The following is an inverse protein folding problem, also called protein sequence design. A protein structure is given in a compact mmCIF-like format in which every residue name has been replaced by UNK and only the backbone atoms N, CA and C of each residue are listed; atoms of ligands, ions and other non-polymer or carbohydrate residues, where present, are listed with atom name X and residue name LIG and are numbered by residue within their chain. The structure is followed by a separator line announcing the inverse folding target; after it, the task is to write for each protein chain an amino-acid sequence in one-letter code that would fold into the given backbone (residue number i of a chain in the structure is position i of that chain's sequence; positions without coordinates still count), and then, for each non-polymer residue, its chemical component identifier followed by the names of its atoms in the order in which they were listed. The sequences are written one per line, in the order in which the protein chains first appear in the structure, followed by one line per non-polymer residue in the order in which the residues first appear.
data_IF_617948251950
#
_entry.id   IF_617948251950
#
_cell.length_a   1.000
_cell.length_b   1.000
_cell.length_c   1.000
_cell.angle_alpha   90.00
_cell.angle_beta   90.00
_cell.angle_gamma   90.00
#
_symmetry.space_group_name_H-M   'P 1'
#
loop_
_entity.id
_entity.type
_entity.pdbx_description
1 polymer ?
#
# COMPACT_ATOMS: atom_id res chain seq x y z
N UNK A 1 40.51 -28.46 5.04
CA UNK A 1 40.95 -28.55 6.56
C UNK A 1 39.90 -28.02 7.34
N UNK A 2 39.30 -28.41 8.36
CA UNK A 2 38.54 -30.01 8.27
C UNK A 2 37.26 -30.29 9.82
N UNK A 3 36.03 -30.56 9.67
CA UNK A 3 35.59 -31.96 10.08
C UNK A 3 36.26 -31.95 11.84
N UNK A 4 35.25 -32.02 12.88
CA UNK A 4 34.43 -33.19 12.77
C UNK A 4 33.91 -33.09 13.88
N UNK A 5 31.99 -33.32 14.12
CA UNK A 5 31.48 -34.69 14.80
C UNK A 5 32.51 -34.90 15.97
N UNK A 6 31.42 -34.70 17.40
CA UNK A 6 31.07 -35.95 18.15
C UNK A 6 29.58 -35.71 19.07
N UNK A 7 28.57 -36.45 19.02
CA UNK A 7 28.40 -37.95 19.30
C UNK A 7 28.07 -38.21 20.65
N UNK A 8 27.43 -38.37 21.47
CA UNK A 8 27.23 -39.70 22.50
C UNK A 8 25.57 -39.68 22.15
N UNK A 9 25.27 -40.79 21.80
CA UNK A 9 24.65 -42.23 22.70
C UNK A 9 23.87 -42.33 23.91
N UNK A 10 22.59 -42.98 23.64
CA UNK A 10 22.52 -44.38 23.60
C UNK A 10 21.37 -44.68 25.03
N UNK A 11 20.68 -45.45 24.42
CA UNK A 11 19.68 -46.84 25.11
C UNK A 11 18.87 -47.53 24.54
N UNK A 12 19.00 -48.72 24.01
CA UNK A 12 17.88 -49.49 23.27
C UNK A 12 16.93 -50.39 24.65
N UNK A 13 15.84 -50.59 24.30
CA UNK A 13 15.87 -51.69 24.41
C UNK A 13 14.40 -52.12 23.22
N UNK A 14 14.99 -53.85 22.96
CA UNK A 14 14.04 -54.50 22.53
C UNK A 14 13.24 -55.47 23.10
N UNK A 15 12.11 -55.61 22.87
CA UNK A 15 12.20 -57.25 22.90
C UNK A 15 10.91 -57.78 21.42
N UNK A 16 12.27 -58.63 20.52
CA UNK A 16 11.53 -59.46 19.85
C UNK A 16 10.35 -60.95 19.98
N UNK A 17 9.88 -60.47 19.31
CA UNK A 17 9.47 -61.82 18.69
C UNK A 17 8.41 -62.18 17.33
N UNK A 18 8.93 -62.97 17.33
CA UNK A 18 8.46 -64.01 15.91
C UNK A 18 7.81 -63.30 14.93
N UNK A 19 8.24 -63.43 13.30
CA UNK A 19 7.30 -63.85 12.38
C UNK A 19 7.06 -65.36 12.62
N UNK A 20 5.69 -65.11 12.48
CA UNK A 20 4.72 -65.72 11.61
C UNK A 20 3.25 -65.35 11.91
N UNK A 21 3.00 -65.27 10.40
CA UNK A 21 0.89 -65.44 10.63
C UNK A 21 0.33 -64.87 9.59
N UNK A 22 -0.03 -65.20 9.14
CA UNK A 22 -1.33 -64.64 7.96
C UNK A 22 -0.90 -63.91 7.08
N UNK A 23 -0.33 -63.74 5.99
CA UNK A 23 -1.14 -63.53 4.63
C UNK A 23 -2.67 -63.65 4.92
N UNK A 24 -3.72 -62.86 5.26
CA UNK A 24 -4.93 -62.75 5.13
C UNK A 24 -4.70 -61.25 3.60
N UNK A 25 -4.90 -61.91 2.59
CA UNK A 25 -5.17 -60.56 1.26
C UNK A 25 -6.74 -60.36 2.07
N UNK A 26 -7.25 -59.26 2.10
CA UNK A 26 -8.47 -58.96 1.44
C UNK A 26 -9.23 -59.28 0.77
N UNK A 27 -9.81 -60.40 0.12
CA UNK A 27 -11.33 -60.41 -0.47
C UNK A 27 -11.55 -58.85 -0.76
N UNK A 28 -11.10 -57.86 -1.31
CA UNK A 28 -11.76 -56.39 -1.37
C UNK A 28 -12.50 -56.66 -2.75
N UNK A 29 -13.62 -56.54 -2.39
CA UNK A 29 -14.33 -56.68 -4.30
C UNK A 29 -14.00 -55.93 -4.82
N UNK A 30 -13.42 -56.18 -6.06
CA UNK A 30 -12.60 -55.76 -7.25
C UNK A 30 -13.51 -54.20 -7.41
N UNK A 31 -14.80 -54.84 -7.26
CA UNK A 31 -15.91 -52.86 -7.17
C UNK A 31 -15.46 -52.36 -6.53
N UNK A 32 -15.54 -52.66 -5.04
CA UNK A 32 -15.17 -51.38 -4.12
C UNK A 32 -13.77 -50.11 -4.04
N UNK A 33 -12.41 -51.37 -4.68
CA UNK A 33 -11.83 -50.95 -4.92
C UNK A 33 -11.65 -49.68 -6.45
N UNK A 34 -12.30 -50.14 -7.29
CA UNK A 34 -12.21 -49.12 -8.28
C UNK A 34 -13.62 -47.81 -7.96
N UNK A 35 -14.45 -48.53 -7.18
CA UNK A 35 -15.16 -47.11 -6.63
C UNK A 35 -14.17 -45.66 -5.85
N UNK A 36 -13.64 -46.34 -5.16
CA UNK A 36 -12.26 -45.93 -4.23
C UNK A 36 -11.98 -45.19 -5.11
N UNK A 37 -10.56 -46.00 -5.71
CA UNK A 37 -10.36 -44.76 -6.83
C UNK A 37 -11.04 -44.25 -7.71
N UNK A 38 -11.96 -44.56 -7.99
CA UNK A 38 -13.27 -43.52 -9.08
C UNK A 38 -12.95 -42.38 -8.19
N UNK A 39 -13.68 -42.39 -7.17
CA UNK A 39 -13.74 -41.20 -6.10
C UNK A 39 -12.20 -40.05 -5.56
N UNK A 40 -11.49 -41.06 -5.49
CA UNK A 40 -10.04 -40.05 -5.42
C UNK A 40 -9.70 -39.49 -6.72
N UNK A 41 -9.75 -40.18 -8.10
CA UNK A 41 -9.69 -39.30 -8.99
C UNK A 41 -10.92 -38.06 -9.75
N UNK A 42 -12.02 -38.59 -9.54
CA UNK A 42 -12.65 -37.40 -9.16
C UNK A 42 -12.38 -35.96 -8.50
N UNK A 43 -11.98 -36.59 -7.23
CA UNK A 43 -11.74 -35.65 -6.41
C UNK A 43 -10.42 -34.67 -6.86
N UNK A 44 -9.31 -35.54 -7.37
CA UNK A 44 -8.32 -35.12 -7.59
C UNK A 44 -8.43 -34.52 -9.08
N UNK A 45 -9.86 -34.63 -10.10
CA UNK A 45 -9.53 -34.05 -11.14
C UNK A 45 -10.45 -32.29 -11.22
N UNK A 46 -11.16 -32.95 -9.40
CA UNK A 46 -12.04 -31.70 -9.26
C UNK A 46 -10.87 -30.50 -8.75
N UNK A 47 -9.90 -30.75 -7.69
CA UNK A 47 -8.65 -30.46 -7.97
C UNK A 47 -7.91 -29.03 -8.91
N UNK A 48 -7.61 -30.50 -9.74
CA UNK A 48 -6.90 -30.12 -10.87
C UNK A 48 -7.64 -29.28 -12.13
N UNK A 49 -9.13 -29.19 -12.16
CA UNK A 49 -9.69 -28.65 -13.34
C UNK A 49 -10.46 -27.06 -12.53
N UNK A 50 -10.04 -26.90 -11.32
CA UNK A 50 -10.43 -25.61 -10.44
C UNK A 50 -9.63 -24.64 -11.37
N UNK A 51 -9.84 -23.58 -12.40
CA UNK A 51 -9.74 -22.47 -13.15
C UNK A 51 -8.76 -21.76 -11.94
N UNK A 52 -7.96 -21.49 -12.25
CA UNK A 52 -6.63 -20.83 -11.35
C UNK A 52 -7.55 -19.41 -11.52
N UNK A 53 -8.24 -18.50 -10.12
CA UNK A 53 -8.51 -17.25 -10.23
C UNK A 53 -7.58 -16.43 -10.83
N UNK A 54 -7.66 -15.08 -11.96
CA UNK A 54 -6.96 -14.43 -12.39
C UNK A 54 -6.96 -13.43 -11.33
N UNK A 55 -7.47 -13.44 -10.47
CA UNK A 55 -7.53 -12.74 -9.15
C UNK A 55 -7.75 -12.85 -7.35
N UNK A 56 -7.47 -11.83 -6.90
CA UNK A 56 -7.74 -12.44 -5.53
C UNK A 56 -8.48 -11.07 -4.52
N UNK A 57 -9.03 -11.31 -3.34
CA UNK A 57 -9.75 -10.45 -2.56
C UNK A 57 -9.19 -10.20 -1.61
N UNK A 58 -8.74 -9.00 -1.19
CA UNK A 58 -7.93 -8.12 -0.64
C UNK A 58 -8.93 -7.44 0.43
N UNK A 59 -8.74 -7.98 1.41
CA UNK A 59 -9.44 -6.72 2.66
C UNK A 59 -9.05 -5.37 3.02
N UNK A 60 -9.44 -4.43 3.68
CA UNK A 60 -8.40 -3.31 4.23
C UNK A 60 -7.31 -3.23 5.19
N UNK A 61 -6.91 -4.28 5.77
CA UNK A 61 -5.78 -4.46 6.33
C UNK A 61 -5.00 -5.15 5.48
N UNK A 62 -4.96 -5.91 4.58
CA UNK A 62 -4.04 -6.27 3.82
C UNK A 62 -3.66 -5.30 2.62
N UNK A 63 -4.25 -4.52 2.26
CA UNK A 63 -3.84 -3.04 1.99
C UNK A 63 -3.22 -2.30 2.30
N UNK A 64 -3.49 -2.19 3.43
CA UNK A 64 -2.64 -1.78 4.49
C UNK A 64 -1.38 -2.10 4.88
N UNK A 65 -1.16 -3.33 5.04
CA UNK A 65 0.13 -4.22 4.84
C UNK A 65 1.26 -4.21 3.94
N UNK A 66 0.17 -3.98 2.74
CA UNK A 66 1.11 -3.96 1.37
C UNK A 66 1.69 -2.84 0.72
N UNK A 67 0.75 -1.65 1.03
CA UNK A 67 1.05 -0.14 1.31
C UNK A 67 2.49 0.03 1.95
N UNK A 68 2.50 -0.32 3.22
CA UNK A 68 3.71 -0.49 4.19
C UNK A 68 5.09 -1.10 3.59
N UNK A 69 4.32 -2.06 3.05
CA UNK A 69 5.66 -3.06 2.67
C UNK A 69 6.28 -2.39 1.02
N UNK A 70 5.18 -1.21 -0.01
CA UNK A 70 5.85 -0.45 -0.67
C UNK A 70 6.22 0.46 -0.31
N UNK A 71 6.11 1.35 0.90
CA UNK A 71 6.56 2.49 1.47
C UNK A 71 8.30 2.31 2.12
N UNK A 72 8.39 1.05 2.59
CA UNK A 72 9.33 0.67 3.46
C UNK A 72 10.47 0.23 2.61
N UNK A 73 10.15 -0.48 1.23
CA UNK A 73 10.84 -0.83 -0.10
C UNK A 73 11.41 0.32 -0.46
N UNK A 74 10.32 0.68 -0.85
CA UNK A 74 10.95 2.18 -1.49
C UNK A 74 11.88 3.60 -0.76
N UNK A 75 11.77 3.44 0.39
CA UNK A 75 12.40 3.78 1.37
C UNK A 75 13.63 3.79 1.36
N UNK A 76 14.16 2.60 1.49
CA UNK A 76 14.93 1.58 1.94
C UNK A 76 15.91 1.49 0.60
N UNK A 77 15.50 1.39 -0.57
CA UNK A 77 15.85 1.03 -1.70
C UNK A 77 16.84 2.55 -2.20
N UNK A 78 15.82 3.60 -2.35
CA UNK A 78 15.97 5.24 -2.90
C UNK A 78 16.64 5.85 -1.79
N UNK A 79 16.65 5.81 -0.42
CA UNK A 79 16.94 6.63 0.59
C UNK A 79 16.15 7.59 0.27
N UNK A 80 15.28 7.71 0.77
CA UNK A 80 14.33 8.78 0.70
C UNK A 80 12.88 8.84 1.80
N UNK A 81 12.67 9.67 2.01
CA UNK A 81 12.00 10.23 3.13
C UNK A 81 10.64 9.08 2.64
N UNK A 82 9.89 9.17 4.07
CA UNK A 82 8.22 8.47 3.81
C UNK A 82 7.35 9.19 3.26
N UNK A 83 8.00 10.51 3.12
CA UNK A 83 7.08 11.59 2.43
C UNK A 83 6.90 11.73 1.26
N UNK A 84 8.27 11.31 0.72
CA UNK A 84 9.09 11.46 -1.07
C UNK A 84 8.54 10.14 -1.59
N UNK A 85 8.65 8.90 -0.47
CA UNK A 85 8.15 7.53 -1.27
C UNK A 85 6.91 7.48 -1.01
N UNK A 86 5.75 8.21 -0.22
CA UNK A 86 4.15 8.14 -0.95
C UNK A 86 4.22 8.81 -2.10
N UNK A 87 4.65 10.22 -2.52
CA UNK A 87 4.74 10.95 -3.97
C UNK A 87 5.01 10.23 -5.14
N UNK A 88 6.48 9.59 -4.71
CA UNK A 88 6.98 8.55 -5.81
C UNK A 88 6.22 7.30 -5.97
N UNK A 89 5.55 6.32 -5.43
CA UNK A 89 4.84 5.51 -5.67
C UNK A 89 2.91 5.76 -6.26
N UNK A 90 2.57 7.13 -5.72
CA UNK A 90 1.37 7.54 -5.95
C UNK A 90 1.73 7.88 -7.73
N UNK A 91 3.04 8.52 -8.37
CA UNK A 91 3.08 8.90 -9.45
C UNK A 91 3.36 7.55 -10.59
N UNK A 92 4.30 6.39 -9.72
CA UNK A 92 3.83 5.10 -10.54
C UNK A 92 2.66 4.27 -10.47
N UNK A 93 1.64 4.67 -9.88
CA UNK A 93 0.65 3.84 -9.87
C UNK A 93 0.34 3.21 -8.76
N UNK A 94 1.27 2.67 -8.00
CA UNK A 94 1.74 1.89 -6.76
C UNK A 94 2.63 0.51 -7.83
N UNK A 95 2.91 0.78 -8.45
CA UNK A 95 4.00 -0.24 -8.85
C UNK A 95 5.53 0.04 -8.86
N UNK A 96 6.02 -0.66 -7.89
CA UNK A 96 7.33 -0.48 -7.42
C UNK A 96 8.60 -0.65 -8.55
N UNK A 97 8.30 -1.85 -9.23
CA UNK A 97 8.94 -1.93 -10.59
C UNK A 97 9.53 -1.19 -11.14
N UNK A 98 8.56 -0.46 -11.91
CA UNK A 98 7.74 0.51 -12.65
C UNK A 98 8.99 2.09 -11.87
N UNK A 99 8.52 2.21 -10.96
CA UNK A 99 9.02 3.48 -10.38
C UNK A 99 10.94 3.28 -10.27
N UNK A 100 11.16 2.06 -9.92
CA UNK A 100 12.73 1.64 -9.71
C UNK A 100 13.64 1.83 -11.18
N UNK A 101 12.63 1.51 -12.43
CA UNK A 101 13.42 1.48 -13.92
C UNK A 101 13.18 2.68 -13.87
N UNK A 102 12.42 3.71 -13.60
CA UNK A 102 12.15 5.38 -13.88
C UNK A 102 13.43 6.32 -12.86
N UNK A 103 13.29 5.84 -11.46
CA UNK A 103 13.85 6.45 -10.79
C UNK A 103 15.59 6.26 -11.17
N UNK A 104 16.01 5.02 -11.50
CA UNK A 104 17.28 5.02 -11.92
C UNK A 104 17.64 5.29 -13.30
N UNK A 105 16.80 5.74 -13.98
CA UNK A 105 17.00 6.25 -15.24
C UNK A 105 17.35 7.78 -15.06
N UNK A 106 16.20 8.37 -14.96
CA UNK A 106 15.58 9.69 -14.71
C UNK A 106 15.31 10.23 -13.59
N UNK A 107 16.65 10.43 -12.50
CA UNK A 107 16.12 10.98 -11.15
C UNK A 107 15.69 12.11 -11.01
N UNK A 108 16.33 12.91 -11.48
CA UNK A 108 16.29 14.37 -11.58
C UNK A 108 14.89 14.86 -11.97
N UNK A 109 14.90 14.34 -13.30
CA UNK A 109 13.89 14.85 -13.90
C UNK A 109 12.56 14.28 -12.98
N UNK A 110 12.27 13.01 -12.57
CA UNK A 110 11.14 12.81 -11.69
C UNK A 110 10.98 13.43 -10.39
N UNK A 111 12.10 14.01 -9.65
CA UNK A 111 12.16 14.80 -8.32
C UNK A 111 11.57 16.16 -8.91
N UNK A 112 12.31 16.89 -10.44
CA UNK A 112 11.72 17.98 -10.62
C UNK A 112 10.20 18.42 -10.82
N UNK A 113 9.87 17.43 -11.62
CA UNK A 113 8.15 16.78 -12.21
C UNK A 113 7.72 16.68 -10.73
N UNK A 114 8.12 16.24 -9.87
CA UNK A 114 7.08 15.85 -8.75
C UNK A 114 7.40 17.23 -7.52
N UNK A 115 8.05 17.71 -8.19
CA UNK A 115 8.45 19.02 -7.14
C UNK A 115 9.47 18.51 -5.79
N UNK A 116 10.17 17.69 -5.66
CA UNK A 116 11.01 16.80 -4.56
C UNK A 116 12.39 17.18 -4.59
N UNK A 117 12.30 18.62 -4.73
CA UNK A 117 13.64 19.80 -4.98
C UNK A 117 14.37 19.27 -3.73
N UNK A 118 15.81 18.94 -4.13
CA UNK A 118 17.11 19.13 -3.69
C UNK A 118 17.95 20.16 -2.48
N UNK A 119 17.78 21.58 -2.99
CA UNK A 119 17.90 22.36 -2.56
C UNK A 119 16.95 23.51 -2.69
N UNK A 120 16.75 23.48 -0.56
CA UNK A 120 15.99 24.52 -0.30
C UNK A 120 17.10 25.56 -0.30
N UNK A 121 16.65 26.90 -0.73
CA UNK A 121 17.43 27.46 -0.09
C UNK A 121 17.31 28.11 1.06
N UNK A 122 18.73 28.19 1.94
CA UNK A 122 19.20 28.60 3.30
C UNK A 122 18.26 29.95 3.53
N UNK A 123 17.39 30.13 4.07
CA UNK A 123 16.63 31.46 4.43
C UNK A 123 16.78 31.67 5.97
N UNK A 124 18.13 32.86 5.95
CA UNK A 124 19.02 33.32 7.27
C UNK A 124 17.90 33.87 8.19
N UNK A 125 17.34 33.24 9.27
CA UNK A 125 16.26 33.68 9.83
C UNK A 125 17.38 34.51 11.11
N UNK A 126 18.45 34.73 10.88
CA UNK A 126 18.93 35.95 11.68
C UNK A 126 18.03 37.32 12.17
N UNK A 127 16.90 37.59 11.51
CA UNK A 127 15.66 38.47 11.90
C UNK A 127 14.80 38.16 12.64
N UNK A 128 15.10 37.99 13.95
CA UNK A 128 13.82 37.21 15.03
C UNK A 128 12.53 37.15 14.77
N UNK A 129 11.92 37.90 13.55
CA UNK A 129 10.50 37.58 13.50
C UNK A 129 9.90 37.51 11.65
N UNK A 130 9.07 37.24 11.42
CA UNK A 130 8.81 36.95 9.56
C UNK A 130 7.38 37.71 9.81
N UNK A 131 7.11 38.10 8.72
CA UNK A 131 5.53 38.45 8.26
C UNK A 131 4.85 36.93 7.25
N UNK A 132 4.21 36.82 7.73
CA UNK A 132 3.27 35.43 6.92
C UNK A 132 2.33 36.00 5.44
N UNK A 133 2.86 35.67 4.46
CA UNK A 133 2.11 36.34 3.20
C UNK A 133 1.03 35.95 2.72
N UNK A 134 0.29 35.20 4.12
CA UNK A 134 -1.28 34.47 3.87
C UNK A 134 -1.91 35.91 4.12
N UNK A 135 -1.78 35.84 5.73
CA UNK A 135 -2.99 36.38 6.87
C UNK A 135 -1.98 37.61 7.04
N UNK A 136 -0.98 38.32 6.90
CA UNK A 136 0.06 39.58 6.91
C UNK A 136 0.70 39.91 8.54
N UNK A 137 -0.19 38.22 9.00
CA UNK A 137 0.87 38.75 10.14
C UNK A 137 2.30 38.48 11.00
N UNK A 138 2.71 39.21 11.69
CA UNK A 138 4.07 38.96 12.34
C UNK A 138 4.22 37.82 13.27
N UNK A 139 5.17 36.62 13.09
CA UNK A 139 5.51 35.43 13.78
C UNK A 139 6.54 35.81 14.12
N UNK A 140 7.22 35.44 15.36
CA UNK A 140 7.90 35.88 16.44
C UNK A 140 8.97 34.36 15.95
N UNK A 141 10.29 34.45 16.08
CA UNK A 141 11.16 33.62 15.78
C UNK A 141 11.49 32.45 17.16
N UNK A 142 10.93 32.99 18.10
CA UNK A 142 11.09 32.49 19.34
C UNK A 142 10.32 31.20 19.51
N UNK A 143 8.93 30.82 18.83
CA UNK A 143 7.95 29.74 18.59
C UNK A 143 8.29 28.91 17.49
N UNK A 144 7.37 27.71 17.68
CA UNK A 144 6.95 26.38 16.50
C UNK A 144 6.33 27.46 15.20
N UNK A 145 6.06 28.51 14.85
CA UNK A 145 4.81 29.10 14.63
C UNK A 145 5.13 29.21 12.83
N UNK A 146 6.31 29.10 12.18
CA UNK A 146 6.95 29.23 10.64
C UNK A 146 7.13 27.44 10.67
N UNK A 147 6.61 27.34 9.36
CA UNK A 147 6.93 26.26 8.68
C UNK A 147 6.80 26.09 7.10
N UNK A 148 8.00 25.58 6.49
CA UNK A 148 8.39 25.57 5.16
C UNK A 148 7.80 23.92 4.52
N UNK A 149 7.54 24.04 3.33
CA UNK A 149 7.96 22.21 2.79
C UNK A 149 9.05 21.92 2.69
N UNK A 150 9.87 20.80 3.08
CA UNK A 150 10.89 20.28 2.90
C UNK A 150 11.26 20.50 1.21
N UNK A 151 10.90 21.07 0.46
CA UNK A 151 11.24 21.34 -0.64
C UNK A 151 11.28 22.44 -1.45
N UNK A 152 11.07 23.34 -0.60
CA UNK A 152 11.10 24.87 -0.93
C UNK A 152 11.50 25.86 0.55
N UNK A 153 11.88 27.18 0.06
CA UNK A 153 12.16 28.28 1.03
C UNK A 153 10.90 29.16 1.32
N UNK A 154 9.62 28.55 0.90
CA UNK A 154 8.51 29.24 1.34
C UNK A 154 7.99 29.29 2.71
N UNK A 155 8.12 29.88 3.70
CA UNK A 155 7.47 29.94 4.77
C UNK A 155 6.08 30.55 5.27
N UNK A 156 5.21 30.06 5.92
CA UNK A 156 3.69 30.44 6.42
C UNK A 156 3.63 30.07 7.89
N UNK A 157 2.61 30.76 8.17
CA UNK A 157 2.34 30.20 9.92
C UNK A 157 1.74 29.20 9.75
N UNK A 158 2.06 28.57 11.21
CA UNK A 158 1.61 27.02 11.27
C UNK A 158 -0.42 27.37 11.13
N UNK A 159 -1.09 28.15 11.44
CA UNK A 159 -2.25 28.52 11.48
C UNK A 159 -2.93 28.47 9.88
N UNK A 160 -1.94 29.76 9.26
CA UNK A 160 -2.33 29.20 7.28
C UNK A 160 -1.72 27.94 6.71
N UNK A 161 -0.89 27.06 7.16
CA UNK A 161 -0.75 26.04 6.56
C UNK A 161 -1.61 24.91 7.23
N UNK A 162 -2.32 25.10 8.39
CA UNK A 162 -3.02 23.77 9.34
C UNK A 162 -4.79 24.03 8.02
N UNK A 163 -4.75 25.42 7.74
CA UNK A 163 -6.14 26.24 7.13
C UNK A 163 -6.25 25.35 5.40
N UNK A 164 -4.78 26.16 5.03
CA UNK A 164 -4.72 25.34 3.45
C UNK A 164 -4.69 23.61 3.51
N UNK A 165 -3.81 22.96 4.13
CA UNK A 165 -4.13 21.52 4.16
C UNK A 165 -5.61 20.92 4.52
N UNK A 166 -6.34 21.21 5.34
CA UNK A 166 -7.87 20.92 5.77
C UNK A 166 -8.76 21.19 4.40
N UNK A 167 -8.44 22.95 4.08
CA UNK A 167 -9.49 22.71 2.96
C UNK A 167 -9.23 21.94 1.71
N UNK A 168 -7.99 21.43 1.63
CA UNK A 168 -7.20 20.52 0.06
C UNK A 168 -7.93 19.08 0.72
N UNK A 169 -7.82 18.65 2.29
CA UNK A 169 -8.19 17.76 2.36
C UNK A 169 -9.91 17.10 2.39
N UNK A 170 -10.70 18.51 2.87
CA UNK A 170 -11.98 18.84 2.63
C UNK A 170 -12.81 18.72 1.07
N UNK A 171 -11.95 19.40 -0.04
CA UNK A 171 -12.40 19.95 -1.04
C UNK A 171 -11.96 18.92 -2.45
N UNK A 172 -10.64 18.33 -2.37
CA UNK A 172 -10.13 17.77 -3.42
C UNK A 172 -9.91 15.98 -2.83
N UNK A 173 -10.70 15.78 -2.04
CA UNK A 173 -10.52 14.62 -1.38
C UNK A 173 -8.95 14.03 -2.40
N UNK A 174 -8.88 12.78 -2.96
CA UNK A 174 -7.66 12.39 -3.13
C UNK A 174 -6.47 12.86 -4.10
N UNK A 175 -7.22 14.25 -4.09
CA UNK A 175 -6.17 15.02 -4.87
C UNK A 175 -5.19 15.82 -3.60
N UNK A 176 -5.42 15.92 -2.25
CA UNK A 176 -4.77 16.54 -1.35
C UNK A 176 -3.64 15.75 -0.75
N UNK A 177 -3.54 14.58 -1.46
CA UNK A 177 -1.84 13.63 -1.50
C UNK A 177 -0.94 14.06 -2.42
N UNK A 178 -1.60 14.95 -3.21
CA UNK A 178 -0.35 15.96 -4.58
C UNK A 178 -0.63 17.26 -4.14
N UNK A 179 -0.40 17.61 -3.03
CA UNK A 179 -0.90 19.24 -2.86
C UNK A 179 0.79 20.03 -2.45
N UNK A 180 0.50 21.34 -3.26
CA UNK A 180 1.40 21.75 -3.92
C UNK A 180 1.85 22.96 -2.23
N UNK A 181 3.61 23.63 -2.53
CA UNK A 181 3.20 24.71 -2.00
C UNK A 181 2.22 25.73 -2.20
N UNK A 182 1.40 26.39 -1.44
CA UNK A 182 0.63 27.96 -1.94
C UNK A 182 1.47 29.32 -2.48
N UNK A 183 2.75 29.51 -2.51
CA UNK A 183 3.42 29.80 -3.15
C UNK A 183 3.03 30.30 -4.36
N UNK A 184 3.01 31.30 -5.06
CA UNK A 184 2.84 31.30 -6.48
C UNK A 184 3.70 31.30 -7.81
N UNK A 185 3.29 30.17 -8.61
CA UNK A 185 4.50 29.79 -9.13
C UNK A 185 5.38 28.56 -8.45
N UNK A 186 5.15 27.73 -7.45
CA UNK A 186 6.19 27.11 -6.24
C UNK A 186 5.71 25.81 -6.49
N UNK A 187 6.64 24.96 -7.54
CA UNK A 187 6.24 23.40 -8.19
C UNK A 187 6.49 22.79 -6.53
N UNK A 188 6.63 22.97 -5.44
CA UNK A 188 7.31 21.94 -4.52
C UNK A 188 5.85 21.20 -4.25
N UNK A 189 6.12 20.06 -3.33
CA UNK A 189 5.01 19.10 -3.10
C UNK A 189 5.30 19.40 -1.53
N UNK A 190 3.66 19.57 -0.73
CA UNK A 190 3.55 18.96 0.73
C UNK A 190 3.93 17.70 0.69
N UNK A 191 4.69 16.92 1.89
CA UNK A 191 4.60 15.69 2.09
C UNK A 191 3.81 15.40 3.26
N UNK A 192 3.76 14.35 3.85
CA UNK A 192 2.67 14.05 4.64
C UNK A 192 3.01 14.57 5.98
N UNK A 193 4.21 14.34 6.41
CA UNK A 193 5.33 15.06 7.14
C UNK A 193 4.66 16.18 8.02
N UNK A 194 4.93 17.52 6.85
CA UNK A 194 3.97 18.83 7.04
C UNK A 194 2.61 18.83 7.44
N UNK A 195 1.58 17.98 6.25
CA UNK A 195 0.64 17.77 6.46
C UNK A 195 0.13 17.18 8.17
N UNK A 196 0.68 16.17 8.69
CA UNK A 196 0.27 15.67 10.17
C UNK A 196 0.93 16.78 11.17
N UNK A 197 2.07 17.45 10.70
CA UNK A 197 2.54 18.43 12.07
C UNK A 197 1.82 19.26 12.28
N UNK A 198 1.16 19.93 10.81
CA UNK A 198 -0.17 20.82 10.80
C UNK A 198 -1.28 20.78 11.68
N UNK A 199 -1.73 19.29 11.03
CA UNK A 199 -2.99 18.86 11.70
C UNK A 199 -2.85 18.80 12.86
N UNK A 200 -1.64 18.47 14.06
CA UNK A 200 -1.70 18.29 15.47
C UNK A 200 -2.11 19.55 15.66
N UNK A 201 -2.27 20.91 15.04
CA UNK A 201 -2.05 22.27 16.04
C UNK A 201 -4.23 22.22 15.82
N UNK A 202 -4.63 21.68 14.92
CA UNK A 202 -6.00 22.27 14.52
C UNK A 202 -6.98 21.65 15.52
N UNK A 203 -8.02 22.04 16.08
CA UNK A 203 -9.24 21.51 16.51
C UNK A 203 -9.23 20.25 16.05
N UNK A 204 -10.41 20.52 14.81
CA UNK A 204 -10.53 18.90 13.70
C UNK A 204 -9.54 18.55 13.44
N UNK A 205 -8.19 18.48 13.95
CA UNK A 205 -6.73 17.80 13.00
C UNK A 205 -7.32 16.32 12.94
N UNK A 206 -8.02 15.60 14.02
CA UNK A 206 -7.61 13.91 13.93
C UNK A 206 -8.66 13.41 13.08
N UNK A 207 -9.76 14.64 12.78
CA UNK A 207 -10.78 13.77 11.30
C UNK A 207 -10.28 14.23 10.29
N UNK A 208 -9.27 15.18 9.76
CA UNK A 208 -8.47 15.71 8.63
C UNK A 208 -7.45 14.53 8.86
N UNK A 209 -6.79 13.98 10.02
CA UNK A 209 -6.42 12.92 9.63
C UNK A 209 -6.64 11.80 9.34
N UNK A 210 -7.58 11.53 9.80
CA UNK A 210 -8.50 10.19 9.40
C UNK A 210 -8.46 9.83 7.65
N UNK A 211 -9.13 11.31 7.49
CA UNK A 211 -9.91 11.65 6.35
C UNK A 211 -8.52 11.61 5.04
N UNK A 212 -7.32 12.06 5.60
CA UNK A 212 -5.93 11.94 4.74
C UNK A 212 -5.69 10.68 4.73
N UNK A 213 -5.77 9.84 5.64
CA UNK A 213 -5.09 8.32 6.13
C UNK A 213 -6.35 7.41 4.68
N UNK A 214 -7.05 8.01 5.23
CA UNK A 214 -8.37 6.60 4.39
C UNK A 214 -8.05 7.13 2.91
N UNK A 215 -8.05 8.28 2.22
CA UNK A 215 -7.69 8.91 0.95
C UNK A 215 -5.76 8.30 0.28
N UNK A 216 -4.74 8.20 1.59
CA UNK A 216 -4.15 7.38 1.38
C UNK A 216 -4.21 6.04 1.26
N UNK A 217 -4.58 5.54 1.86
CA UNK A 217 -5.15 4.08 1.69
C UNK A 217 -5.99 3.92 0.02
N UNK A 218 -6.65 4.49 -0.24
CA UNK A 218 -7.91 4.55 -1.09
C UNK A 218 -7.12 4.82 -2.74
N UNK A 219 -6.09 5.03 -2.16
CA UNK A 219 -4.93 5.41 -3.81
C UNK A 219 -4.70 4.43 -4.17
N UNK A 220 -4.02 3.45 -3.35
CA UNK A 220 -3.77 2.24 -3.40
C UNK A 220 -4.22 1.88 -4.82
N UNK A 221 -5.70 1.31 -4.43
CA UNK A 221 -6.76 1.06 -5.07
C UNK A 221 -7.03 1.99 -6.70
N UNK A 222 -7.46 3.02 -6.05
CA UNK A 222 -7.72 3.62 -7.45
C UNK A 222 -6.37 4.44 -8.35
N UNK A 223 -5.35 4.53 -8.03
CA UNK A 223 -4.49 4.96 -8.88
C UNK A 223 -3.75 3.41 -9.69
N UNK A 224 -4.09 2.62 -9.18
CA UNK A 224 -3.44 1.14 -9.70
C UNK A 224 -3.87 0.96 -11.35
N UNK A 225 -4.48 1.82 -12.12
CA UNK A 225 -4.80 1.74 -13.65
C UNK A 225 -5.83 0.64 -13.94
N UNK A 226 -6.73 0.22 -12.81
CA UNK A 226 -7.40 -0.74 -12.98
C UNK A 226 -6.90 -2.14 -12.35
N UNK A 227 -5.58 -2.38 -12.60
CA UNK A 227 -5.38 -3.91 -11.68
C UNK A 227 -5.83 -3.97 -10.48
N UNK A 228 -6.61 -2.93 -9.70
CA UNK A 228 -7.09 -3.25 -8.30
C UNK A 228 -8.77 -2.19 -8.51
N UNK A 229 -9.64 -3.05 -8.23
CA UNK A 229 -11.24 -2.27 -8.01
C UNK A 229 -11.85 -2.48 -6.35
N UNK A 230 -12.41 -1.87 -5.99
CA UNK A 230 -13.47 -1.95 -4.97
C UNK A 230 -14.36 -2.88 -5.37
N UNK A 231 -15.53 -3.70 -4.33
CA UNK A 231 -16.55 -4.48 -4.63
C UNK A 231 -17.68 -2.64 -4.69
N UNK A 232 -18.30 -3.36 -5.54
CA UNK A 232 -19.62 -2.41 -5.57
C UNK A 232 -20.62 -2.64 -4.72
N UNK A 233 -20.58 -3.34 -3.86
CA UNK A 233 -21.73 -4.33 -2.73
C UNK A 233 -21.81 -2.85 -1.69
N UNK A 234 -22.83 -1.99 -1.48
CA UNK A 234 -22.99 -1.34 -0.68
C UNK A 234 -22.16 -1.89 0.67
N UNK A 235 -21.32 -0.70 1.71
CA UNK A 235 -20.85 -1.12 2.78
C UNK A 235 -19.46 -1.88 2.80
N UNK A 236 -18.99 -2.74 1.43
CA UNK A 236 -18.06 -3.52 1.20
C UNK A 236 -16.89 -2.75 0.82
N UNK A 237 -15.86 -2.95 1.81
CA UNK A 237 -14.37 -2.46 1.40
C UNK A 237 -13.73 -3.17 0.95
N UNK A 238 -13.88 -4.12 0.84
CA UNK A 238 -12.89 -5.44 0.00
C UNK A 238 -12.87 -4.77 -1.52
N UNK A 239 -11.73 -5.62 -2.11
CA UNK A 239 -10.69 -4.84 -3.61
C UNK A 239 -10.33 -6.26 -3.70
N UNK A 240 -10.62 -6.10 -5.60
CA UNK A 240 -10.51 -7.21 -6.05
C UNK A 240 -9.08 -6.80 -6.91
N UNK A 241 -7.99 -7.58 -6.31
CA UNK A 241 -6.63 -7.77 -7.30
C UNK A 241 -6.38 -8.18 -8.01
N UNK A 242 -6.72 -7.78 -9.69
CA UNK A 242 -6.32 -8.93 -10.49
C UNK A 242 -4.78 -9.34 -11.33
N UNK A 243 -5.10 -10.45 -11.23
CA UNK A 243 -3.61 -11.27 -11.79
C UNK A 243 -3.52 -11.83 -12.88
N UNK A 244 -2.26 -10.92 -13.68
CA UNK A 244 -2.22 -11.44 -15.21
C UNK A 244 -2.94 -10.79 -16.36
N UNK A 245 -3.70 -9.81 -15.75
CA UNK A 245 -3.92 -9.09 -16.88
C UNK A 245 -5.71 -9.31 -16.92
N UNK A 246 -6.51 -8.48 -17.93
CA UNK A 246 -7.96 -8.12 -17.61
C UNK A 246 -8.48 -9.29 -18.70
N UNK A 247 -8.39 -10.41 -18.04
CA UNK A 247 -9.86 -11.13 -18.44
C UNK A 247 -10.97 -10.94 -18.39
N UNK A 248 -12.14 -11.56 -19.18
CA UNK A 248 -13.51 -11.69 -18.81
C UNK A 248 -13.67 -12.26 -17.67
N UNK A 249 -13.32 -11.41 -16.19
CA UNK A 249 -13.88 -12.35 -15.30
C UNK A 249 -15.16 -12.05 -14.68
N UNK A 250 -15.72 -13.20 -14.38
CA UNK A 250 -16.99 -13.12 -13.14
C UNK A 250 -15.81 -13.21 -11.69
N UNK A 251 -16.30 -12.30 -11.24
CA UNK A 251 -15.65 -11.90 -9.49
C UNK A 251 -16.78 -11.86 -8.49
N UNK A 252 -16.24 -13.33 -8.17
CA UNK A 252 -17.00 -13.31 -6.38
C UNK A 252 -16.06 -12.85 -5.27
N UNK A 253 -16.48 -11.57 -4.75
CA UNK A 253 -16.02 -11.16 -3.77
C UNK A 253 -16.33 -12.12 -2.69
N UNK A 254 -15.56 -11.83 -1.19
CA UNK A 254 -15.80 -12.20 -0.15
C UNK A 254 -16.97 -12.05 0.69
N UNK A 255 -17.61 -10.57 -0.02
CA UNK A 255 -18.93 -10.11 0.56
C UNK A 255 -20.32 -11.52 -0.06
N UNK A 256 -19.97 -12.24 -0.80
CA UNK A 256 -20.77 -13.00 -1.51
C UNK A 256 -21.16 -12.20 -3.38
N UNK A 257 -21.09 -10.85 -3.47
CA UNK A 257 -21.38 -10.06 -4.05
C UNK A 257 -20.57 -10.29 -5.69
N UNK A 258 -21.06 -10.42 -7.03
CA UNK A 258 -20.78 -10.91 -7.93
C UNK A 258 -20.66 -9.97 -8.54
N UNK A 259 -19.67 -9.57 -9.83
CA UNK A 259 -19.45 -8.73 -10.90
C UNK A 259 -18.61 -9.00 -11.48
N UNK A 260 -18.83 -8.32 -12.84
CA UNK A 260 -17.87 -8.37 -13.93
C UNK A 260 -16.67 -7.18 -14.38
N UNK A 261 -15.60 -8.04 -13.77
CA UNK A 261 -14.58 -7.13 -13.88
C UNK A 261 -13.95 -6.17 -14.88
N UNK A 262 -15.08 -6.00 -16.28
CA UNK A 262 -14.84 -5.53 -17.58
C UNK A 262 -16.38 -4.30 -17.90
N UNK A 263 -17.25 -4.50 -17.16
CA UNK A 263 -18.48 -4.18 -17.10
C UNK A 263 -18.45 -2.82 -16.56
N UNK A 264 -19.17 -1.54 -17.62
CA UNK A 264 -19.11 -0.27 -16.72
C UNK A 264 -20.11 -0.36 -15.42
N UNK A 265 -20.14 0.20 -14.53
CA UNK A 265 -20.56 0.37 -13.43
C UNK A 265 -22.28 0.50 -13.28
N UNK A 266 -23.06 -0.68 -13.25
CA UNK A 266 -24.71 -0.16 -13.98
C UNK A 266 -24.84 0.92 -12.27
N UNK A 267 -24.80 2.08 -12.40
CA UNK A 267 -25.26 3.30 -11.45
C UNK A 267 -27.16 2.69 -11.60
N UNK A 268 -27.20 2.12 -10.95
CA UNK A 268 -28.65 2.05 -10.40
C UNK A 268 -29.02 3.83 -10.05
N UNK A 269 -29.52 4.61 -10.91
CA UNK A 269 -29.70 5.81 -9.96
C UNK A 269 -31.59 5.77 -9.22
#
# INVERSE_FOLDING_TARGET
MDSCCSSSSSRYLHPSRSLDGWFAQPDYDNIKFAEYLNGFMREYQSTLLQPKLRYTVLKEADIREHQLQCMTEVCSKLCVSRSSAIILLRHCNWNVSMLFDKWFEEEDDVRNKLGLFRKVPLVDRSAGSFTCEICFETCDAGGDLSISSNFCGHFYCIACWATYVSESISNDGVGCLSLKCPHPGCGAAVGEDLILSVLVTKLNGDADKAKHSQYLLRSYVEDSKGKRKWCPSPGCDYVVDFVGGYGTCDVSCLCSYRFCSNCPEVTVR
#
